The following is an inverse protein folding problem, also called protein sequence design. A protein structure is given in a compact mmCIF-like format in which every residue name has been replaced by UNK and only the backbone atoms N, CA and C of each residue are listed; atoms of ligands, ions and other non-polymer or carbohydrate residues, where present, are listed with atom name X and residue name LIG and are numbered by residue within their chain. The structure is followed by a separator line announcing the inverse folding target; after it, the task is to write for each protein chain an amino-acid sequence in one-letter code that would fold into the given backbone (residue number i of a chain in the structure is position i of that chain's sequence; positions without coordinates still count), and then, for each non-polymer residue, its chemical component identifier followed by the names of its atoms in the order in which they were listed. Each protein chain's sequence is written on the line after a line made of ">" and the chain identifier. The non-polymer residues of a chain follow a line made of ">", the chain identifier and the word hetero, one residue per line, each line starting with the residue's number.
data_IF_919761175555
#
_entry.id   IF_919761175555
#
_cell.length_a   1.000
_cell.length_b   1.000
_cell.length_c   1.000
_cell.angle_alpha   90.00
_cell.angle_beta   90.00
_cell.angle_gamma   90.00
#
_symmetry.space_group_name_H-M   'P 1'
#
loop_
_entity.id
_entity.type
_entity.pdbx_description
1 polymer ?
#
# COMPACT_ATOMS: atom_id res chain seq x y z
N UNK A 1 -7.28 16.42 4.12
CA UNK A 1 -6.15 16.54 4.23
C UNK A 1 -5.25 17.37 3.68
N UNK A 2 -4.35 18.35 4.23
CA UNK A 2 -3.60 19.31 3.77
C UNK A 2 -2.41 18.52 2.80
N UNK A 3 -2.09 18.83 1.61
CA UNK A 3 -1.18 18.25 0.78
C UNK A 3 -0.01 19.36 0.84
N UNK A 4 1.37 18.39 0.89
CA UNK A 4 2.73 19.20 0.22
C UNK A 4 2.96 18.51 -1.12
N UNK A 5 3.18 19.34 -1.67
CA UNK A 5 3.66 18.74 -3.55
C UNK A 5 5.40 19.21 -3.11
N UNK A 6 6.26 17.77 -3.51
CA UNK A 6 7.44 17.73 -3.76
C UNK A 6 7.63 18.00 -5.45
N UNK A 7 8.33 19.69 -6.20
CA UNK A 7 8.17 19.17 -7.41
C UNK A 7 9.83 19.13 -7.99
N UNK A 8 10.33 18.47 -9.16
CA UNK A 8 10.91 18.74 -9.83
C UNK A 8 11.21 20.24 -10.24
N UNK A 9 12.35 20.97 -9.71
CA UNK A 9 12.58 22.34 -10.22
C UNK A 9 13.67 22.34 -11.32
N UNK A 10 14.34 21.50 -11.82
CA UNK A 10 15.55 21.18 -12.39
C UNK A 10 15.34 21.86 -13.71
N UNK A 11 16.19 23.15 -14.12
CA UNK A 11 15.73 24.11 -15.32
C UNK A 11 14.04 24.62 -15.21
N UNK A 12 13.58 24.48 -14.17
CA UNK A 12 12.06 25.46 -14.38
C UNK A 12 12.38 26.53 -14.18
N UNK A 13 11.30 27.53 -14.96
CA UNK A 13 11.27 28.90 -14.47
C UNK A 13 9.86 29.35 -14.17
N UNK A 14 9.22 30.64 -14.89
CA UNK A 14 7.78 30.81 -14.74
C UNK A 14 7.02 29.87 -15.31
N UNK A 15 7.00 28.87 -15.93
CA UNK A 15 6.57 27.44 -16.03
C UNK A 15 6.07 26.55 -14.70
N UNK A 16 6.82 26.52 -13.75
CA UNK A 16 6.43 25.37 -12.74
C UNK A 16 5.43 26.44 -12.11
N UNK A 17 5.21 27.31 -11.86
CA UNK A 17 3.52 28.29 -11.45
C UNK A 17 2.74 28.21 -12.13
N UNK A 18 2.77 27.74 -13.54
CA UNK A 18 1.53 27.52 -14.68
C UNK A 18 1.33 25.82 -14.11
N UNK A 19 2.29 24.80 -13.98
CA UNK A 19 2.13 23.43 -13.57
C UNK A 19 1.70 23.56 -12.31
N UNK A 20 2.09 24.34 -10.96
CA UNK A 20 1.22 24.39 -9.72
C UNK A 20 -0.28 25.10 -9.86
N UNK A 21 -0.81 25.99 -10.34
CA UNK A 21 -1.94 26.62 -10.79
C UNK A 21 -2.71 25.20 -11.55
N UNK A 22 -2.30 24.77 -12.80
CA UNK A 22 -2.90 23.54 -13.32
C UNK A 22 -3.06 23.01 -12.51
N UNK A 23 -2.59 22.41 -11.57
CA UNK A 23 -2.71 21.07 -10.34
C UNK A 23 -4.09 21.44 -9.56
N UNK A 24 -4.05 23.10 -9.14
CA UNK A 24 -4.84 23.78 -8.27
C UNK A 24 -5.92 23.14 -8.65
N UNK A 25 -6.22 24.07 -10.24
CA UNK A 25 -7.53 24.18 -10.62
C UNK A 25 -8.52 23.39 -11.37
N UNK A 26 -7.02 21.77 -11.67
CA UNK A 26 -7.70 20.49 -12.06
C UNK A 26 -8.68 20.12 -11.23
N UNK A 27 -8.86 20.13 -9.46
CA UNK A 27 -9.39 19.58 -8.61
C UNK A 27 -10.63 20.73 -8.53
N UNK A 28 -10.67 21.86 -8.64
CA UNK A 28 -12.03 22.90 -8.75
C UNK A 28 -12.90 22.80 -9.44
N UNK A 29 -12.38 22.37 -11.06
CA UNK A 29 -13.27 22.12 -11.63
C UNK A 29 -14.30 20.90 -11.47
N UNK A 30 -13.54 20.00 -10.46
CA UNK A 30 -14.46 19.18 -9.96
C UNK A 30 -15.86 19.20 -8.78
N UNK A 31 -15.80 20.86 -8.27
CA UNK A 31 -16.12 21.12 -7.07
C UNK A 31 -15.67 20.63 -5.98
N UNK A 32 -14.02 20.29 -5.97
CA UNK A 32 -13.52 19.59 -5.14
C UNK A 32 -12.53 20.80 -4.93
N UNK A 33 -12.02 21.38 -3.42
CA UNK A 33 -11.11 21.81 -3.06
C UNK A 33 -10.17 21.26 -3.04
N UNK A 34 -8.73 22.18 -3.61
CA UNK A 34 -7.19 21.52 -3.68
C UNK A 34 -7.41 21.40 -1.97
N UNK A 35 -6.47 20.35 -1.62
CA UNK A 35 -5.41 20.32 -0.80
C UNK A 35 -4.26 20.71 -0.68
N UNK A 36 -3.71 21.20 -1.43
CA UNK A 36 -2.27 21.85 -1.56
C UNK A 36 -2.21 23.04 -1.12
N UNK A 37 -1.23 22.78 0.20
CA UNK A 37 -1.61 24.05 1.23
C UNK A 37 0.38 24.30 0.73
N UNK A 38 1.13 23.71 0.26
CA UNK A 38 2.49 23.56 0.20
C UNK A 38 3.47 23.21 -0.66
N UNK A 39 4.57 23.88 -0.67
CA UNK A 39 5.53 23.08 -2.39
C UNK A 39 7.11 22.99 -1.53
N UNK A 40 7.16 22.18 -1.72
CA UNK A 40 9.06 21.70 -1.73
C UNK A 40 9.41 21.66 -3.10
N UNK A 41 10.88 22.71 -3.71
CA UNK A 41 10.89 22.72 -4.37
C UNK A 41 12.60 21.36 -4.79
N UNK A 42 12.09 20.61 -5.65
CA UNK A 42 12.90 19.31 -5.72
C UNK A 42 14.77 19.63 -6.70
N UNK A 43 15.68 19.84 -6.77
CA UNK A 43 16.76 19.82 -7.52
C UNK A 43 16.90 21.52 -8.03
N UNK A 44 16.77 22.01 -7.26
CA UNK A 44 17.36 23.90 -7.23
C UNK A 44 18.11 24.25 -6.37
N UNK A 45 19.35 24.87 -7.47
CA UNK A 45 20.33 25.67 -6.39
C UNK A 45 19.74 26.54 -5.55
N UNK A 46 20.44 26.46 -4.40
CA UNK A 46 20.41 27.76 -3.60
C UNK A 46 20.04 29.12 -4.17
N UNK A 47 21.25 29.40 -4.96
CA UNK A 47 20.89 30.82 -6.17
C UNK A 47 19.62 31.05 -6.26
N UNK A 48 19.01 30.04 -6.96
CA UNK A 48 17.85 30.58 -7.80
C UNK A 48 16.79 29.90 -7.02
N UNK A 49 16.59 29.25 -5.83
CA UNK A 49 15.40 29.48 -4.96
C UNK A 49 14.79 30.44 -5.36
N UNK A 50 15.20 31.82 -4.61
CA UNK A 50 14.32 32.88 -4.01
C UNK A 50 14.08 33.50 -4.77
N UNK A 51 14.22 33.07 -6.73
CA UNK A 51 13.26 33.97 -7.76
C UNK A 51 12.09 32.90 -8.25
N UNK A 52 12.41 31.48 -8.23
CA UNK A 52 11.17 30.38 -8.23
C UNK A 52 10.39 30.52 -7.28
N UNK A 53 10.32 31.01 -5.93
CA UNK A 53 9.49 31.15 -5.07
C UNK A 53 8.81 32.16 -5.56
N UNK A 54 9.65 33.37 -5.33
CA UNK A 54 8.57 34.99 -5.58
C UNK A 54 7.57 34.74 -6.94
N UNK A 55 8.28 33.88 -7.56
CA UNK A 55 7.35 33.20 -9.37
C UNK A 55 6.17 32.55 -8.80
N UNK A 56 6.18 31.65 -8.11
CA UNK A 56 4.91 30.69 -7.69
C UNK A 56 3.96 31.67 -6.55
N UNK A 57 4.31 32.48 -5.65
CA UNK A 57 3.68 33.17 -4.90
C UNK A 57 2.91 33.99 -5.60
N UNK A 58 3.64 34.73 -6.54
CA UNK A 58 2.94 35.78 -7.38
C UNK A 58 1.71 35.17 -8.12
N UNK A 59 1.61 33.91 -8.77
CA UNK A 59 0.89 33.03 -9.58
C UNK A 59 0.29 32.34 -8.79
N UNK A 60 0.52 31.81 -7.58
CA UNK A 60 -0.10 30.62 -6.92
C UNK A 60 -0.58 31.42 -5.50
N UNK A 61 -1.77 32.00 -5.37
CA UNK A 61 -1.97 32.60 -4.33
C UNK A 61 -2.80 31.21 -2.96
N UNK A 62 -2.12 31.48 -2.26
CA UNK A 62 -2.79 30.18 -1.37
C UNK A 62 -1.88 29.32 -0.78
N UNK A 63 -0.71 29.14 -1.63
CA UNK A 63 0.13 28.36 -1.79
C UNK A 63 1.71 28.63 -0.99
N UNK A 64 1.92 28.10 -0.18
CA UNK A 64 3.01 28.20 0.41
C UNK A 64 4.49 27.78 -0.04
N UNK A 65 5.62 28.47 -0.41
CA UNK A 65 6.84 27.76 -0.67
C UNK A 65 7.64 27.51 0.50
N UNK A 66 7.77 26.10 0.86
CA UNK A 66 8.10 25.67 2.07
C UNK A 66 9.71 25.38 2.20
N UNK A 67 10.61 25.24 1.26
CA UNK A 67 11.54 25.50 0.81
C UNK A 67 12.23 24.85 -0.59
N UNK A 68 13.10 24.40 -0.04
CA UNK A 68 14.10 23.27 -1.53
C UNK A 68 15.00 22.48 -1.45
N UNK A 69 15.66 21.80 -2.15
CA UNK A 69 16.18 20.48 -1.86
C UNK A 69 17.14 20.79 -2.87
N UNK A 70 18.45 20.79 -2.95
CA UNK A 70 19.65 20.87 -4.04
C UNK A 70 19.82 19.50 -4.98
N UNK A 71 20.59 19.27 -5.99
CA UNK A 71 20.60 18.39 -6.51
C UNK A 71 21.87 17.83 -5.65
N UNK A 72 21.54 16.66 -5.22
CA UNK A 72 22.62 15.69 -4.13
C UNK A 72 22.84 14.81 -4.87
N UNK A 73 24.03 14.38 -5.48
CA UNK A 73 24.22 12.91 -6.58
C UNK A 73 24.26 11.95 -5.81
N UNK A 74 24.91 12.20 -4.57
CA UNK A 74 25.42 11.42 -3.58
C UNK A 74 24.05 10.45 -2.75
N UNK A 75 22.97 11.26 -2.79
CA UNK A 75 21.45 10.83 -2.68
C UNK A 75 20.60 10.32 -3.30
N UNK A 76 20.93 10.14 -4.31
CA UNK A 76 20.69 9.34 -5.83
C UNK A 76 20.32 7.87 -5.22
N UNK A 77 18.61 7.53 -5.09
CA UNK A 77 18.61 5.95 -4.89
C UNK A 77 18.29 5.44 -6.65
N UNK A 78 18.99 4.32 -6.74
CA UNK A 78 18.96 3.53 -8.26
C UNK A 78 17.74 3.40 -8.84
N UNK A 79 17.14 3.30 -9.86
CA UNK A 79 15.89 2.95 -10.30
C UNK A 79 15.87 1.67 -10.80
N UNK A 80 14.88 0.81 -10.33
CA UNK A 80 15.05 -0.86 -10.74
C UNK A 80 14.18 -0.74 -12.20
N UNK A 81 13.89 -1.58 -12.51
CA UNK A 81 12.90 -2.19 -13.86
C UNK A 81 11.50 -1.48 -13.32
N UNK A 82 11.21 -1.96 -12.05
CA UNK A 82 10.00 -1.62 -11.26
C UNK A 82 10.60 -0.84 -10.10
N UNK A 83 10.23 -0.14 -10.38
CA UNK A 83 10.17 1.36 -8.75
C UNK A 83 11.54 1.29 -8.41
N UNK A 84 12.16 1.33 -7.16
CA UNK A 84 13.22 1.87 -7.05
C UNK A 84 13.54 1.46 -5.89
N UNK A 85 15.13 1.04 -5.54
CA UNK A 85 16.00 0.35 -4.56
C UNK A 85 15.22 0.28 -3.38
N UNK A 86 14.82 -0.78 -2.52
CA UNK A 86 14.51 -0.91 -1.43
C UNK A 86 15.60 -0.27 -0.02
N UNK A 87 14.69 0.24 0.98
CA UNK A 87 16.12 0.87 1.87
C UNK A 87 16.66 -0.20 2.73
N UNK A 88 16.61 -1.37 2.41
CA UNK A 88 17.46 -2.53 3.10
C UNK A 88 18.73 -2.56 2.08
N UNK A 89 18.61 -2.69 0.83
CA UNK A 89 19.51 -2.62 -0.05
C UNK A 89 20.47 -1.24 -0.57
N UNK A 90 19.96 -0.29 0.43
CA UNK A 90 20.42 0.92 0.28
C UNK A 90 22.05 1.12 0.91
N UNK A 91 23.74 0.65 0.76
CA UNK A 91 24.31 0.84 2.15
C UNK A 91 24.54 2.03 3.42
N UNK A 92 24.51 1.39 4.03
CA UNK A 92 24.19 2.59 4.96
C UNK A 92 23.40 3.52 5.06
N UNK A 93 21.94 3.16 4.95
CA UNK A 93 20.76 3.24 4.68
C UNK A 93 20.83 4.59 6.00
N UNK A 94 20.49 4.54 7.45
CA UNK A 94 20.81 5.06 8.51
C UNK A 94 21.54 6.84 8.19
N UNK A 95 22.82 6.33 7.28
CA UNK A 95 23.66 7.57 7.39
C UNK A 95 23.03 8.18 6.10
N UNK A 96 22.70 8.02 4.93
CA UNK A 96 21.82 8.48 3.84
C UNK A 96 20.54 9.03 4.31
N UNK A 97 19.55 8.80 4.99
CA UNK A 97 18.70 9.40 6.17
C UNK A 97 19.11 10.47 6.70
N UNK A 98 20.10 10.29 7.65
CA UNK A 98 21.06 11.62 8.17
C UNK A 98 21.14 12.73 7.48
N UNK A 99 21.57 12.31 5.76
CA UNK A 99 21.84 13.26 5.76
C UNK A 99 21.05 13.93 4.47
N UNK A 100 19.91 13.26 3.97
CA UNK A 100 18.26 14.02 3.63
C UNK A 100 17.70 14.86 4.94
N UNK A 101 17.88 14.03 6.18
CA UNK A 101 16.98 15.51 7.26
C UNK A 101 17.98 16.34 7.41
N UNK A 102 19.22 16.64 7.50
CA UNK A 102 20.28 17.25 7.53
C UNK A 102 20.24 18.65 6.22
N UNK A 103 20.10 18.34 5.30
CA UNK A 103 19.27 19.22 3.98
C UNK A 103 18.64 19.58 4.12
N UNK A 104 16.99 18.77 4.76
CA UNK A 104 15.79 19.34 5.09
C UNK A 104 15.67 20.22 5.94
N UNK A 105 16.05 20.06 7.12
CA UNK A 105 16.63 21.22 8.26
C UNK A 105 17.37 22.03 7.83
N UNK A 106 17.93 22.48 7.24
CA UNK A 106 18.74 23.28 6.20
C UNK A 106 18.24 24.60 5.59
N UNK A 107 16.99 23.77 4.71
CA UNK A 107 16.80 24.24 3.28
C UNK A 107 15.14 23.86 3.47
N UNK A 108 14.46 23.83 4.29
CA UNK A 108 12.66 23.73 4.42
C UNK A 108 12.45 23.88 5.87
N UNK A 109 11.98 24.96 5.27
CA UNK A 109 10.42 25.51 6.92
C UNK A 109 9.67 23.99 7.73
N UNK A 110 10.64 23.23 8.55
CA UNK A 110 9.89 21.95 8.57
C UNK A 110 9.27 21.81 9.55
N UNK A 111 9.46 23.26 10.33
CA UNK A 111 8.09 23.68 11.26
C UNK A 111 6.85 23.79 10.52
N UNK A 112 6.76 24.85 9.65
CA UNK A 112 5.70 25.22 8.89
C UNK A 112 5.04 23.96 8.43
N UNK A 113 5.69 22.98 7.97
CA UNK A 113 4.92 21.73 7.45
C UNK A 113 4.40 21.13 8.62
N UNK A 114 4.90 20.79 9.81
CA UNK A 114 4.13 20.13 10.72
C UNK A 114 2.97 21.41 11.23
N UNK A 115 3.02 22.61 11.21
CA UNK A 115 1.71 23.44 11.49
C UNK A 115 0.91 23.11 10.49
N UNK A 116 1.57 23.22 8.88
CA UNK A 116 0.18 22.80 7.93
C UNK A 116 -0.67 21.23 8.08
N UNK A 117 0.65 20.38 8.69
CA UNK A 117 -0.02 18.81 8.77
C UNK A 117 -0.92 19.04 10.20
N UNK A 118 -1.31 20.23 11.28
CA UNK A 118 -2.10 20.06 12.68
C UNK A 118 -1.53 19.16 13.08
N UNK A 119 0.38 19.23 13.31
CA UNK A 119 0.84 18.56 14.15
C UNK A 119 1.38 19.43 15.62
N UNK A 120 1.20 19.08 16.45
CA UNK A 120 1.23 19.75 17.59
C UNK A 120 2.62 19.60 17.90
N UNK A 121 3.84 20.90 17.78
CA UNK A 121 5.45 20.24 17.56
C UNK A 121 5.62 20.20 19.29
N UNK A 122 5.28 21.15 20.14
CA UNK A 122 5.03 21.06 21.50
C UNK A 122 5.26 19.56 21.84
N UNK A 123 4.29 18.94 21.47
CA UNK A 123 4.18 17.32 21.93
C UNK A 123 4.43 16.19 21.20
N UNK A 124 5.71 16.26 20.25
CA UNK A 124 6.60 15.84 19.55
C UNK A 124 7.54 14.90 20.58
N UNK A 125 6.97 13.21 20.93
CA UNK A 125 7.52 12.58 21.83
C UNK A 125 9.65 12.56 21.49
N UNK A 126 10.51 13.46 22.26
CA UNK A 126 11.98 13.37 21.84
C UNK A 126 12.22 12.15 22.11
N UNK A 127 12.31 11.39 21.21
CA UNK A 127 12.97 9.98 21.17
C UNK A 127 14.47 10.06 21.64
N UNK A 128 15.14 9.77 22.53
CA UNK A 128 16.37 9.59 22.98
C UNK A 128 16.79 8.21 22.15
N UNK A 129 17.47 8.34 21.02
CA UNK A 129 17.96 7.43 20.36
C UNK A 129 18.25 6.01 20.47
N UNK A 130 17.14 4.99 20.37
CA UNK A 130 17.07 3.76 19.69
C UNK A 130 15.82 3.53 18.72
N UNK A 131 16.12 2.54 17.84
CA UNK A 131 15.56 2.52 16.70
C UNK A 131 14.21 1.72 17.65
N UNK A 132 13.09 2.54 17.81
CA UNK A 132 11.65 2.06 17.97
C UNK A 132 10.76 3.00 17.17
N UNK A 133 9.91 2.13 15.79
CA UNK A 133 9.07 2.66 15.28
C UNK A 133 7.95 3.64 15.72
N UNK A 134 8.02 4.88 14.88
CA UNK A 134 6.93 5.81 15.25
C UNK A 134 5.74 5.19 15.21
N UNK A 135 4.94 4.88 16.43
CA UNK A 135 3.80 4.75 16.63
C UNK A 135 2.43 5.87 15.52
N UNK A 136 1.37 5.12 14.98
CA UNK A 136 0.85 6.05 13.97
C UNK A 136 0.14 7.30 15.08
N UNK A 137 0.28 7.93 15.26
CA UNK A 137 -0.33 9.33 15.66
C UNK A 137 -1.79 9.13 15.20
N UNK A 138 -2.86 9.32 16.60
CA UNK A 138 -3.64 9.19 16.31
C UNK A 138 -4.35 10.56 16.17
N UNK A 139 -5.30 10.72 14.92
CA UNK A 139 -6.05 11.83 14.83
C UNK A 139 -6.57 12.07 15.31
N UNK A 140 -6.86 12.98 16.75
CA UNK A 140 -8.26 13.16 17.57
C UNK A 140 -9.37 14.07 16.18
N UNK A 141 -10.63 13.37 16.67
CA UNK A 141 -11.30 14.27 15.35
C UNK A 141 -11.50 15.21 16.84
N UNK A 142 -11.83 16.64 15.72
CA UNK A 142 -12.25 17.75 16.89
C UNK A 142 -13.81 17.52 16.84
N UNK A 143 -14.33 17.25 18.10
CA UNK A 143 -15.76 17.75 18.38
C UNK A 143 -16.02 19.18 18.01
N UNK A 144 -17.01 19.47 16.72
CA UNK A 144 -17.83 20.65 16.78
C UNK A 144 -18.70 20.21 18.01
N UNK A 145 -19.23 20.98 18.42
CA UNK A 145 -20.62 21.60 19.31
C UNK A 145 -21.09 22.60 18.71
N UNK A 146 -22.68 22.25 18.40
CA UNK A 146 -23.68 22.70 18.23
C UNK A 146 -24.00 23.24 16.52
N UNK A 147 -24.93 22.39 15.68
CA UNK A 147 -26.01 23.39 15.78
C UNK A 147 -27.17 22.16 14.87
N UNK A 148 -28.58 22.83 15.31
CA UNK A 148 -29.45 21.86 15.45
C UNK A 148 -30.28 21.65 14.00
N UNK A 149 -30.82 20.63 13.82
CA UNK A 149 -32.05 21.04 13.00
C UNK A 149 -31.97 21.47 11.74
N UNK A 150 -32.33 20.75 10.89
CA UNK A 150 -33.46 20.77 9.23
C UNK A 150 -33.47 19.48 8.40
N UNK A 151 -34.78 18.82 8.44
CA UNK A 151 -34.83 18.27 7.68
C UNK A 151 -35.10 18.46 6.54
N UNK A 152 -34.33 18.35 5.32
CA UNK A 152 -35.17 18.22 4.11
C UNK A 152 -34.96 17.01 3.16
N UNK A 153 -35.83 16.03 2.92
CA UNK A 153 -35.94 14.84 1.89
C UNK A 153 -35.12 15.23 0.49
N UNK A 154 -34.48 14.76 -0.08
CA UNK A 154 -34.08 14.77 -1.08
C UNK A 154 -33.63 13.44 -1.98
N UNK A 155 -34.26 13.61 -2.66
CA UNK A 155 -34.22 12.01 -3.72
C UNK A 155 -33.11 12.16 -4.50
N UNK A 156 -32.01 11.12 -4.40
CA UNK A 156 -30.80 11.02 -4.74
C UNK A 156 -31.06 9.93 -5.70
N UNK A 157 -30.84 10.08 -7.51
CA UNK A 157 -30.77 8.98 -8.18
C UNK A 157 -29.11 9.03 -7.94
N UNK A 158 -28.54 7.94 -8.69
CA UNK A 158 -27.08 7.32 -8.55
C UNK A 158 -26.55 7.97 -9.45
N UNK A 159 -25.67 8.11 -9.08
CA UNK A 159 -24.06 7.84 -9.57
C UNK A 159 -22.39 8.39 -8.55
N UNK A 160 -22.77 8.75 -7.34
CA UNK A 160 -21.45 9.56 -6.52
C UNK A 160 -21.58 8.26 -5.03
N UNK A 161 -21.12 6.81 -5.10
CA UNK A 161 -20.61 6.22 -4.45
C UNK A 161 -18.94 6.01 -4.14
N UNK A 162 -18.36 6.90 -4.29
CA UNK A 162 -17.10 6.48 -4.35
C UNK A 162 -16.07 7.43 -3.23
N UNK A 163 -16.90 7.98 -2.44
CA UNK A 163 -16.22 8.88 -1.54
C UNK A 163 -17.21 9.12 -0.02
N UNK A 164 -17.81 7.70 0.02
CA UNK A 164 -18.42 7.36 1.40
C UNK A 164 -18.20 6.73 2.49
N UNK A 165 -17.90 7.33 3.54
CA UNK A 165 -17.72 7.80 4.47
C UNK A 165 -16.97 6.74 5.69
N UNK A 166 -16.47 7.22 6.75
CA UNK A 166 -15.56 6.67 7.73
C UNK A 166 -16.45 5.59 8.54
N UNK A 167 -18.33 6.66 9.14
CA UNK A 167 -18.89 5.59 10.05
C UNK A 167 -19.26 4.69 9.93
N UNK A 168 -19.03 3.87 8.67
CA UNK A 168 -19.70 2.95 8.09
C UNK A 168 -18.76 1.76 8.41
N UNK A 169 -17.48 1.99 8.26
CA UNK A 169 -16.13 1.14 8.65
C UNK A 169 -15.84 0.82 10.49
N UNK A 170 -16.29 2.36 11.49
CA UNK A 170 -15.92 2.45 12.64
C UNK A 170 -17.24 1.22 13.11
N UNK A 171 -18.68 1.53 12.53
CA UNK A 171 -19.73 0.41 13.36
C UNK A 171 -19.41 -0.49 13.13
N UNK A 172 -19.09 -1.25 12.20
CA UNK A 172 -18.36 -2.49 11.64
C UNK A 172 -17.28 -3.21 12.43
N UNK A 173 -16.19 -2.33 12.62
CA UNK A 173 -15.55 -2.61 13.57
C UNK A 173 -15.71 -2.90 14.96
N UNK A 174 -16.46 -2.09 15.64
CA UNK A 174 -17.34 -2.32 16.56
C UNK A 174 -17.95 -3.54 17.01
N UNK A 175 -18.68 -4.55 15.78
CA UNK A 175 -19.02 -5.59 15.86
C UNK A 175 -18.44 -6.73 15.88
N UNK A 176 -17.16 -6.72 14.73
CA UNK A 176 -15.64 -7.26 14.44
C UNK A 176 -15.22 -7.48 16.34
N UNK A 177 -14.80 -6.43 16.95
CA UNK A 177 -13.79 -6.51 18.12
C UNK A 177 -15.00 -7.45 19.37
N UNK A 178 -16.03 -7.36 19.13
CA UNK A 178 -16.89 -8.17 19.98
C UNK A 178 -16.43 -9.67 19.74
N UNK A 179 -16.40 -9.75 18.83
CA UNK A 179 -16.12 -11.52 18.33
C UNK A 179 -14.57 -11.97 18.87
N UNK A 180 -13.96 -11.00 18.97
CA UNK A 180 -12.39 -11.45 19.43
C UNK A 180 -11.84 -11.55 20.68
N UNK A 181 -12.93 -11.28 21.55
CA UNK A 181 -13.05 -11.73 23.03
C UNK A 181 -12.55 -12.78 23.95
N UNK A 182 -13.02 -13.83 23.24
CA UNK A 182 -12.80 -14.58 23.60
C UNK A 182 -12.05 -16.15 23.19
N UNK A 183 -11.09 -15.49 23.15
CA UNK A 183 -9.93 -16.61 22.74
C UNK A 183 -8.63 -16.68 23.52
N UNK A 184 -7.81 -17.91 23.78
CA UNK A 184 -7.08 -17.92 24.54
C UNK A 184 -5.67 -17.72 24.59
N UNK A 185 -5.44 -17.78 23.34
CA UNK A 185 -4.38 -16.86 22.47
C UNK A 185 -4.52 -16.45 21.17
N UNK A 186 -3.54 -15.11 20.45
CA UNK A 186 -4.15 -14.36 19.03
C UNK A 186 -3.96 -15.41 18.28
N UNK A 187 -4.50 -15.54 17.15
CA UNK A 187 -4.23 -16.02 15.89
C UNK A 187 -2.57 -15.33 15.41
N UNK A 188 -1.49 -16.62 15.60
CA UNK A 188 -0.35 -16.60 14.69
C UNK A 188 -0.34 -16.27 13.54
N UNK A 189 -0.30 -15.56 12.40
CA UNK A 189 -0.22 -15.40 11.14
C UNK A 189 0.84 -15.48 10.87
N UNK A 190 1.85 -16.14 10.02
CA UNK A 190 3.28 -15.90 9.22
C UNK A 190 3.51 -15.12 8.02
N UNK A 191 4.43 -14.28 8.21
CA UNK A 191 4.32 -13.23 6.98
C UNK A 191 5.61 -13.08 6.96
N UNK A 192 6.06 -13.61 5.49
CA UNK A 192 6.63 -13.39 4.50
C UNK A 192 7.38 -12.04 4.55
N UNK A 193 8.64 -11.57 5.43
CA UNK A 193 9.34 -10.47 5.19
C UNK A 193 10.64 -10.73 5.13
N UNK A 194 11.53 -10.26 4.01
CA UNK A 194 12.94 -10.31 3.40
C UNK A 194 13.45 -9.32 2.11
N UNK A 195 14.58 -9.81 1.37
CA UNK A 195 14.94 -8.55 0.25
C UNK A 195 13.99 -9.43 -0.92
N UNK A 196 13.44 -10.43 -0.72
CA UNK A 196 12.39 -10.75 -2.04
C UNK A 196 10.95 -10.64 -1.44
N UNK A 197 10.60 -10.36 -0.29
CA UNK A 197 9.12 -10.08 0.14
C UNK A 197 8.94 -9.29 1.15
N UNK A 198 8.58 -7.82 0.59
CA UNK A 198 8.92 -6.93 1.37
C UNK A 198 7.48 -5.79 1.09
N UNK A 199 7.03 -6.18 -0.47
CA UNK A 199 5.92 -5.39 -0.06
C UNK A 199 4.43 -5.95 0.34
N UNK A 200 4.23 -5.31 1.62
CA UNK A 200 2.94 -5.42 2.27
C UNK A 200 2.62 -3.86 2.90
N UNK A 201 1.14 -3.80 2.89
CA UNK A 201 0.42 -2.41 3.30
C UNK A 201 0.50 -2.43 4.87
N UNK A 202 1.34 -1.18 5.64
CA UNK A 202 1.24 -1.34 6.78
C UNK A 202 0.15 -1.14 7.82
N UNK A 203 -1.10 -0.83 6.75
CA UNK A 203 -2.55 -0.47 7.42
C UNK A 203 -2.89 -1.88 7.21
N UNK A 204 -2.58 -2.44 6.75
CA UNK A 204 -3.14 -4.06 6.17
C UNK A 204 -2.76 -5.02 7.42
N UNK A 205 -1.37 -4.44 8.08
CA UNK A 205 -0.35 -5.26 9.27
C UNK A 205 -1.29 -4.98 10.65
N UNK A 206 -1.86 -3.40 10.08
CA UNK A 206 -2.24 -2.94 11.57
C UNK A 206 -4.03 -3.49 11.65
N UNK A 207 -4.65 -3.53 10.41
CA UNK A 207 -6.09 -4.52 10.57
C UNK A 207 -5.96 -6.03 10.95
N UNK A 208 -5.33 -5.93 10.13
CA UNK A 208 -4.82 -8.09 11.27
C UNK A 208 -4.63 -7.62 12.87
N UNK A 209 -3.85 -6.81 13.06
CA UNK A 209 -3.15 -7.10 14.74
C UNK A 209 -4.75 -6.27 15.40
N UNK A 210 -5.40 -5.25 14.80
CA UNK A 210 -6.79 -4.79 15.51
C UNK A 210 -7.75 -5.78 15.82
N UNK A 211 -8.06 -7.09 14.55
CA UNK A 211 -8.34 -8.15 14.46
C UNK A 211 -7.88 -8.72 15.23
N UNK A 212 -6.94 -8.92 16.35
CA UNK A 212 -6.46 -10.01 16.82
C UNK A 212 -5.67 -10.73 17.14
N UNK A 213 -5.00 -10.72 15.40
CA UNK A 213 -3.31 -11.47 15.06
C UNK A 213 -2.30 -10.67 15.80
N UNK A 214 -1.61 -11.80 15.93
CA UNK A 214 -0.06 -11.77 16.23
C UNK A 214 0.72 -11.99 15.09
N UNK A 215 1.09 -10.67 14.70
CA UNK A 215 2.22 -11.10 12.97
C UNK A 215 3.74 -11.79 13.52
N UNK A 216 3.71 -12.43 12.86
CA UNK A 216 5.17 -13.41 13.07
C UNK A 216 5.86 -13.30 12.07
N UNK A 217 7.12 -12.46 11.81
CA UNK A 217 7.72 -12.29 10.26
C UNK A 217 8.68 -13.89 10.09
N UNK A 218 8.92 -14.18 8.99
CA UNK A 218 9.77 -15.32 8.65
C UNK A 218 10.82 -14.89 7.18
N UNK A 219 11.19 -15.37 7.12
CA UNK A 219 12.27 -15.24 5.72
C UNK A 219 12.19 -16.48 5.01
N UNK A 220 11.56 -16.27 3.73
CA UNK A 220 11.35 -17.79 2.41
C UNK A 220 12.89 -17.71 1.59
N UNK A 221 13.74 -16.80 2.27
CA UNK A 221 15.37 -17.00 1.70
C UNK A 221 16.52 -17.32 2.69
N UNK A 222 16.01 -17.31 4.34
CA UNK A 222 17.09 -17.48 4.99
C UNK A 222 16.70 -17.95 6.29
N UNK A 223 15.38 -18.51 6.66
CA UNK A 223 14.59 -19.24 7.38
C UNK A 223 14.43 -20.99 6.82
N UNK A 224 15.20 -21.99 7.57
CA UNK A 224 15.06 -23.28 6.95
C UNK A 224 13.17 -23.68 6.77
N UNK A 225 12.10 -23.32 7.52
CA UNK A 225 11.37 -23.67 7.92
C UNK A 225 10.03 -22.40 8.55
N UNK A 226 8.58 -22.56 8.12
CA UNK A 226 7.78 -21.77 8.55
C UNK A 226 7.82 -22.16 10.23
N UNK A 227 7.29 -20.70 10.74
CA UNK A 227 7.11 -20.89 12.22
C UNK A 227 6.87 -21.69 12.67
N UNK A 228 6.48 -22.06 13.90
CA UNK A 228 6.23 -23.29 14.93
C UNK A 228 4.92 -22.26 15.23
N UNK A 229 3.95 -23.21 15.61
CA UNK A 229 2.16 -22.86 15.93
C UNK A 229 1.71 -21.43 14.90
N UNK A 230 2.25 -22.01 13.75
CA UNK A 230 0.88 -20.72 12.98
C UNK A 230 -0.18 -21.59 12.26
N UNK A 231 -1.09 -20.13 12.83
CA UNK A 231 -2.52 -20.75 12.24
C UNK A 231 -2.95 -20.22 11.09
N UNK A 232 -1.89 -19.13 10.47
CA UNK A 232 -2.45 -18.69 8.83
C UNK A 232 -1.14 -18.37 8.16
N UNK A 233 -1.06 -18.29 6.93
CA UNK A 233 0.11 -17.70 6.65
C UNK A 233 -0.34 -16.16 5.19
N UNK A 234 0.62 -15.45 5.35
CA UNK A 234 0.69 -14.09 4.56
C UNK A 234 1.77 -14.32 3.93
N UNK A 235 2.02 -14.53 2.27
CA UNK A 235 2.73 -14.34 1.76
C UNK A 235 3.06 -13.30 0.56
N UNK A 236 3.32 -11.85 1.25
CA UNK A 236 3.60 -10.70 0.85
C UNK A 236 4.27 -10.23 -0.91
N UNK A 237 3.99 -9.66 -1.28
CA UNK A 237 4.33 -8.94 -2.24
C UNK A 237 5.92 -8.92 -2.47
N UNK A 238 6.52 -8.45 -3.66
CA UNK A 238 7.95 -8.10 -3.64
C UNK A 238 8.67 -8.59 -4.67
N UNK A 239 9.97 -8.78 -5.02
CA UNK A 239 10.51 -9.36 -5.96
C UNK A 239 11.26 -10.89 -5.92
N UNK A 240 10.34 -11.67 -5.86
CA UNK A 240 11.13 -13.14 -5.87
C UNK A 240 11.94 -13.78 -7.04
N UNK A 241 11.39 -12.93 -8.63
CA UNK A 241 11.96 -13.06 -9.50
C UNK A 241 13.99 -12.61 -9.18
N UNK A 242 14.01 -11.68 -8.46
CA UNK A 242 15.48 -11.12 -8.38
C UNK A 242 16.19 -12.47 -7.36
N UNK A 243 15.87 -13.15 -6.53
CA UNK A 243 16.37 -13.83 -5.87
C UNK A 243 15.43 -15.26 -6.01
N UNK A 244 15.03 -15.70 -7.76
CA UNK A 244 14.52 -16.91 -7.64
C UNK A 244 15.47 -17.92 -7.54
N UNK A 245 17.11 -18.22 -7.65
CA UNK A 245 17.79 -19.09 -7.52
C UNK A 245 18.13 -19.05 -6.09
N UNK A 246 18.52 -18.35 -4.85
CA UNK A 246 17.90 -18.41 -4.05
C UNK A 246 17.21 -19.05 -3.11
N UNK A 247 15.77 -18.58 -3.37
CA UNK A 247 14.45 -19.14 -3.21
C UNK A 247 14.55 -20.98 -3.71
N UNK A 248 14.66 -21.33 -4.86
CA UNK A 248 15.21 -22.82 -5.63
C UNK A 248 15.85 -23.16 -4.51
N UNK A 249 17.04 -22.58 -4.22
CA UNK A 249 18.19 -23.51 -3.23
C UNK A 249 17.45 -23.57 -1.53
N UNK A 250 16.54 -22.76 -1.13
CA UNK A 250 16.26 -22.64 -0.20
C UNK A 250 15.02 -24.14 -0.23
N UNK A 251 15.10 -25.33 -0.96
CA UNK A 251 14.50 -26.36 -0.45
C UNK A 251 13.59 -26.76 0.77
N UNK A 252 14.71 -26.62 1.77
CA UNK A 252 13.52 -27.02 3.05
C UNK A 252 12.45 -26.08 3.03
N UNK A 253 12.45 -24.67 2.80
CA UNK A 253 11.60 -23.35 2.99
C UNK A 253 10.48 -23.80 2.39
N UNK A 254 10.30 -23.88 0.49
CA UNK A 254 9.82 -24.46 0.04
C UNK A 254 8.89 -25.52 0.49
N UNK A 255 9.66 -26.58 0.69
CA UNK A 255 8.55 -27.82 1.28
C UNK A 255 7.62 -27.29 2.34
N UNK A 256 8.44 -26.51 3.36
CA UNK A 256 7.27 -26.65 4.47
C UNK A 256 6.13 -25.39 4.00
N UNK A 257 6.30 -24.21 3.26
CA UNK A 257 5.34 -23.42 2.83
C UNK A 257 4.33 -24.73 1.84
N UNK A 258 4.64 -25.98 0.80
CA UNK A 258 4.15 -26.33 -0.05
C UNK A 258 3.23 -27.22 0.89
N UNK A 259 3.76 -27.73 1.68
CA UNK A 259 2.91 -29.08 2.79
C UNK A 259 1.87 -28.28 3.41
N UNK A 260 2.45 -27.37 4.21
CA UNK A 260 1.32 -26.47 5.07
C UNK A 260 0.29 -26.14 3.88
N UNK A 261 0.54 -25.38 2.97
CA UNK A 261 -0.79 -24.78 1.69
C UNK A 261 -1.57 -26.25 1.65
N UNK A 262 -1.31 -27.15 0.98
CA UNK A 262 -1.26 -28.46 0.62
C UNK A 262 -2.25 -29.02 1.80
N UNK A 263 -2.08 -29.02 2.69
CA UNK A 263 -2.65 -29.06 3.51
C UNK A 263 -4.02 -28.38 4.36
N UNK A 264 -3.79 -27.35 3.89
CA UNK A 264 -5.37 -26.37 4.46
C UNK A 264 -4.80 -25.61 5.02
N UNK A 265 -3.56 -24.87 5.30
CA UNK A 265 -3.51 -23.84 5.98
C UNK A 265 -3.65 -22.43 5.44
N UNK A 266 -4.82 -22.00 5.91
CA UNK A 266 -5.25 -20.54 5.65
C UNK A 266 -4.00 -19.68 5.16
N UNK A 267 -4.18 -19.17 3.42
CA UNK A 267 -3.14 -18.55 3.13
C UNK A 267 -3.26 -17.69 2.34
N UNK A 268 -2.82 -15.91 2.49
CA UNK A 268 -3.08 -15.09 1.64
C UNK A 268 -1.46 -15.22 0.75
N UNK A 269 -1.90 -14.97 -0.72
CA UNK A 269 -0.55 -14.75 -1.32
C UNK A 269 -0.55 -13.83 -2.17
N UNK A 270 -0.24 -12.71 -2.35
CA UNK A 270 -0.37 -11.54 -3.25
C UNK A 270 1.01 -11.40 -3.82
N UNK A 271 1.08 -10.96 -5.43
CA UNK A 271 1.94 -11.05 -6.53
C UNK A 271 3.07 -11.60 -6.34
N UNK A 272 4.04 -11.25 -5.42
CA UNK A 272 5.66 -12.03 -4.91
C UNK A 272 4.83 -13.24 -5.08
N UNK A 273 4.33 -13.50 -3.50
CA UNK A 273 4.03 -14.60 -2.93
C UNK A 273 3.06 -15.61 -3.70
N UNK A 274 2.38 -14.77 -4.69
CA UNK A 274 1.49 -16.07 -5.31
C UNK A 274 2.80 -16.53 -6.24
N UNK A 275 3.96 -15.88 -6.87
CA UNK A 275 4.68 -16.42 -8.08
C UNK A 275 5.37 -17.45 -7.05
N UNK A 276 5.83 -17.16 -5.57
CA UNK A 276 6.48 -18.03 -4.95
C UNK A 276 5.69 -19.69 -5.28
N UNK A 277 3.97 -19.55 -4.60
CA UNK A 277 3.35 -20.80 -4.77
C UNK A 277 3.31 -21.08 -6.33
N UNK A 278 3.60 -20.85 -7.36
CA UNK A 278 3.63 -21.76 -8.68
C UNK A 278 4.81 -22.55 -8.84
N UNK A 279 4.53 -23.56 -10.04
CA UNK A 279 5.95 -24.86 -10.13
C UNK A 279 7.08 -24.26 -10.49
N UNK A 280 6.75 -22.91 -10.86
CA UNK A 280 8.23 -22.18 -11.17
C UNK A 280 7.94 -20.13 -11.33
N UNK A 281 9.75 -19.50 -11.52
CA UNK A 281 9.61 -18.46 -11.83
C UNK A 281 10.78 -18.58 -13.15
N UNK A 282 10.46 -17.73 -14.61
CA UNK A 282 11.35 -18.25 -15.32
C UNK A 282 12.19 -19.59 -15.44
N UNK A 283 11.38 -20.72 -15.43
CA UNK A 283 11.80 -21.89 -15.37
C UNK A 283 12.76 -22.50 -14.14
N UNK A 284 12.68 -21.73 -13.49
CA UNK A 284 13.65 -22.04 -11.89
C UNK A 284 12.03 -22.42 -10.64
N UNK A 285 12.74 -24.21 -10.17
CA UNK A 285 11.22 -24.38 -9.62
C UNK A 285 10.77 -23.30 -8.10
N UNK A 286 9.81 -23.36 -7.68
CA UNK A 286 9.41 -22.44 -6.73
C UNK A 286 8.59 -23.52 -6.25
N UNK A 287 7.36 -23.74 -5.20
CA UNK A 287 6.30 -24.16 -4.80
C UNK A 287 5.66 -25.01 -5.04
N UNK A 288 5.50 -25.17 -6.29
CA UNK A 288 4.79 -25.71 -6.81
C UNK A 288 3.23 -26.03 -6.31
N UNK A 289 2.60 -25.48 -5.39
CA UNK A 289 1.37 -25.30 -5.31
C UNK A 289 0.18 -25.32 -6.21
N UNK A 290 0.92 -24.13 -6.81
CA UNK A 290 -0.16 -24.01 -8.02
C UNK A 290 0.16 -24.14 -9.48
N UNK A 291 -0.34 -24.59 -10.21
CA UNK A 291 0.37 -24.57 -11.77
C UNK A 291 0.72 -23.24 -12.23
N UNK A 292 1.71 -23.25 -12.74
CA UNK A 292 1.95 -22.14 -14.17
C UNK A 292 3.63 -21.74 -13.58
N UNK A 293 4.27 -21.53 -14.72
CA UNK A 293 5.96 -20.56 -14.52
C UNK A 293 5.49 -18.68 -14.56
N UNK A 294 5.79 -18.43 -13.58
CA UNK A 294 5.81 -17.00 -14.03
C UNK A 294 7.05 -16.43 -14.88
N UNK A 295 6.39 -16.03 -16.31
CA UNK A 295 7.41 -15.19 -17.31
C UNK A 295 7.82 -13.52 -17.40
N UNK A 296 8.70 -13.09 -17.68
CA UNK A 296 8.81 -11.84 -17.40
C UNK A 296 8.38 -11.67 -18.89
N UNK A 297 7.34 -10.33 -18.94
CA UNK A 297 6.86 -9.95 -20.49
C UNK A 297 7.36 -8.32 -20.82
N UNK A 298 7.72 -8.45 -21.91
CA UNK A 298 8.73 -7.01 -22.60
C UNK A 298 7.91 -5.37 -21.75
N UNK A 299 6.38 -6.21 -21.48
CA UNK A 299 5.83 -4.60 -21.18
C UNK A 299 5.01 -5.18 -19.72
N UNK A 300 4.51 -3.79 -19.50
CA UNK A 300 4.03 -3.62 -18.00
C UNK A 300 2.42 -4.38 -18.59
N UNK A 301 2.44 -5.74 -17.90
CA UNK A 301 1.00 -6.59 -18.12
C UNK A 301 -0.21 -6.26 -17.48
N UNK A 302 -0.28 -5.26 -15.90
CA UNK A 302 -0.98 -4.68 -15.40
C UNK A 302 -0.55 -3.65 -14.70
N UNK A 303 -1.54 -2.26 -14.96
CA UNK A 303 -0.70 -1.19 -13.95
C UNK A 303 -2.26 -0.67 -13.46
N UNK A 304 -2.42 -0.05 -12.42
CA UNK A 304 -3.37 0.59 -11.64
C UNK A 304 -4.27 -0.10 -10.41
N UNK A 305 -5.12 1.06 -10.39
CA UNK A 305 -6.53 0.27 -9.38
C UNK A 305 -7.26 -0.95 -9.92
N UNK A 306 -7.69 -1.98 -9.14
CA UNK A 306 -8.76 -2.74 -9.72
C UNK A 306 -9.67 -3.17 -8.27
N UNK A 307 -10.92 -3.28 -8.69
CA UNK A 307 -11.93 -3.75 -7.86
C UNK A 307 -12.00 -5.05 -8.47
N UNK A 308 -11.87 -6.40 -7.19
CA UNK A 308 -12.38 -7.22 -7.01
C UNK A 308 -13.38 -8.21 -7.07
N UNK A 309 -14.05 -8.67 -7.49
CA UNK A 309 -15.59 -9.19 -6.87
C UNK A 309 -15.40 -10.84 -6.86
N UNK A 310 -15.64 -11.39 -5.83
CA UNK A 310 -15.50 -13.18 -5.51
C UNK A 310 -16.52 -13.83 -6.30
N UNK A 311 -16.52 -14.48 -7.14
CA UNK A 311 -17.36 -15.44 -8.16
C UNK A 311 -18.16 -16.71 -6.83
N UNK A 312 -16.99 -17.09 -5.67
CA UNK A 312 -17.23 -18.37 -4.86
C UNK A 312 -16.94 -18.29 -3.45
N UNK A 313 -17.58 -18.98 -2.61
CA UNK A 313 -17.05 -18.96 -1.60
C UNK A 313 -15.55 -19.27 -1.40
N UNK A 314 -15.26 -18.41 -0.37
CA UNK A 314 -13.95 -18.54 -0.18
C UNK A 314 -13.19 -17.82 1.54
N UNK A 315 -11.79 -18.28 1.70
CA UNK A 315 -10.96 -17.64 2.74
C UNK A 315 -11.18 -16.31 3.03
N UNK A 316 -11.83 -15.81 1.58
CA UNK A 316 -12.14 -13.96 1.80
C UNK A 316 -13.31 -13.75 2.24
N UNK A 317 -14.30 -14.71 2.11
CA UNK A 317 -15.77 -14.27 2.66
C UNK A 317 -16.48 -15.15 1.62
N UNK A 318 -17.68 -14.57 1.35
CA UNK A 318 -18.90 -15.28 0.72
C UNK A 318 -18.97 -14.84 -0.97
N UNK A 319 -19.46 -15.62 -1.99
CA UNK A 319 -19.58 -15.04 -3.26
C UNK A 319 -20.05 -13.54 -3.31
N UNK A 320 -19.48 -12.77 -4.24
CA UNK A 320 -19.89 -11.55 -3.94
C UNK A 320 -19.24 -10.44 -3.21
N UNK A 321 -18.51 -10.95 -2.35
CA UNK A 321 -17.05 -10.14 -1.67
C UNK A 321 -16.20 -9.44 -2.15
N UNK A 322 -16.57 -8.28 -2.50
CA UNK A 322 -15.71 -6.48 -3.33
C UNK A 322 -14.48 -6.78 -2.55
N UNK A 323 -13.52 -6.40 -2.90
CA UNK A 323 -11.60 -6.08 -2.25
C UNK A 323 -11.40 -4.86 -3.40
N UNK A 324 -10.74 -4.07 -2.97
CA UNK A 324 -9.87 -2.78 -3.78
C UNK A 324 -8.55 -3.42 -3.47
N UNK A 325 -7.63 -2.92 -4.44
CA UNK A 325 -6.86 -3.04 -4.72
C UNK A 325 -6.05 -2.49 -5.88
N UNK A 326 -4.59 -2.62 -6.41
CA UNK A 326 -3.77 -2.28 -7.50
C UNK A 326 -2.94 -3.47 -7.92
N UNK A 327 -2.81 -3.29 -8.74
CA UNK A 327 -1.80 -4.43 -9.48
C UNK A 327 -0.77 -3.21 -10.23
N UNK A 328 0.60 -3.94 -10.30
CA UNK A 328 2.01 -3.62 -11.03
C UNK A 328 2.80 -4.29 -11.13
N UNK A 329 2.52 -5.28 -12.36
CA UNK A 329 3.75 -6.15 -12.49
C UNK A 329 3.93 -6.55 -13.93
N UNK A 330 5.27 -7.06 -14.03
CA UNK A 330 5.80 -7.05 -15.72
C UNK A 330 5.64 -8.32 -15.74
N UNK A 331 5.49 -9.37 -14.69
CA UNK A 331 5.20 -11.18 -15.00
C UNK A 331 4.07 -11.37 -15.26
N UNK A 332 3.85 -12.79 -15.78
CA UNK A 332 2.38 -13.13 -15.73
C UNK A 332 2.81 -14.21 -16.06
N UNK A 333 1.66 -15.21 -15.78
CA UNK A 333 1.41 -17.02 -16.24
C UNK A 333 0.33 -17.37 -16.99
N UNK A 334 0.33 -18.72 -17.88
CA UNK A 334 -0.56 -18.61 -18.66
C UNK A 334 -1.82 -18.77 -18.18
N UNK A 335 -2.13 -19.06 -16.96
CA UNK A 335 -3.26 -18.72 -16.42
C UNK A 335 -3.27 -18.43 -14.50
N UNK A 336 -3.72 -17.62 -14.35
CA UNK A 336 -3.79 -16.68 -13.38
C UNK A 336 -4.85 -17.01 -12.01
N UNK A 337 -5.75 -18.09 -12.60
CA UNK A 337 -7.41 -18.26 -11.88
C UNK A 337 -8.25 -17.52 -12.20
N UNK A 338 -9.74 -17.62 -11.59
CA UNK A 338 -10.88 -17.58 -12.60
C UNK A 338 -12.07 -17.51 -11.69
N UNK A 339 -11.58 -17.14 -10.24
CA UNK A 339 -12.37 -17.43 -9.23
C UNK A 339 -12.98 -15.81 -8.70
N UNK A 340 -11.98 -14.55 -9.12
CA UNK A 340 -12.70 -13.42 -8.96
C UNK A 340 -13.02 -13.04 -10.79
N UNK A 341 -13.87 -12.20 -10.85
CA UNK A 341 -13.77 -11.03 -11.52
C UNK A 341 -13.31 -9.38 -11.78
N UNK A 342 -12.51 -9.05 -12.12
CA UNK A 342 -11.19 -8.18 -11.46
C UNK A 342 -11.99 -6.76 -12.52
N UNK A 343 -11.95 -5.83 -12.44
CA UNK A 343 -12.80 -4.64 -12.50
C UNK A 343 -11.52 -3.41 -12.49
N UNK A 344 -10.88 -3.09 -13.16
CA UNK A 344 -10.54 -1.57 -14.03
C UNK A 344 -11.66 -0.67 -13.82
N UNK A 345 -11.70 -0.14 -13.25
CA UNK A 345 -12.57 1.45 -13.07
C UNK A 345 -12.35 2.44 -14.36
N UNK A 346 -13.59 2.77 -14.79
CA UNK A 346 -13.46 3.94 -16.39
C UNK A 346 -11.85 5.34 -15.90
N UNK A 347 -11.67 5.43 -16.65
CA UNK A 347 -10.49 6.50 -16.15
C UNK A 347 -10.99 7.78 -17.19
N UNK A 348 -10.83 9.14 -16.75
CA UNK A 348 -10.89 10.35 -17.75
C UNK A 348 -12.03 10.66 -17.80
N UNK A 349 -12.08 11.85 -18.15
CA UNK A 349 -13.13 12.38 -19.01
C UNK A 349 -13.02 12.87 -20.66
N UNK A 350 -14.48 13.04 -20.94
CA UNK A 350 -14.25 13.32 -22.61
C UNK A 350 -13.84 12.61 -23.42
N UNK A 351 -13.52 12.53 -24.26
CA UNK A 351 -13.08 11.71 -25.35
C UNK A 351 -11.63 10.96 -24.93
N UNK A 352 -11.00 11.64 -24.15
CA UNK A 352 -10.05 10.58 -22.77
C UNK A 352 -10.52 9.77 -22.36
N UNK A 353 -12.11 9.45 -22.05
CA UNK A 353 -12.32 8.68 -20.79
C UNK A 353 -12.01 6.96 -21.53
N UNK A 354 -11.73 6.01 -20.70
CA UNK A 354 -11.43 4.95 -20.87
C UNK A 354 -12.92 4.27 -20.55
N UNK A 355 -13.45 3.37 -21.16
CA UNK A 355 -14.27 2.44 -20.58
C UNK A 355 -13.90 1.41 -19.58
N UNK A 356 -14.62 1.26 -18.77
CA UNK A 356 -14.27 -0.28 -17.70
C UNK A 356 -13.89 -1.66 -18.24
N UNK A 357 -12.83 -1.97 -17.79
CA UNK A 357 -12.32 -3.58 -18.54
C UNK A 357 -12.15 -4.25 -17.27
N UNK A 358 -13.02 -5.66 -17.57
CA UNK A 358 -13.20 -6.58 -16.99
C UNK A 358 -12.10 -8.20 -17.35
N UNK A 359 -11.51 -8.81 -16.87
CA UNK A 359 -10.93 -9.88 -16.77
C UNK A 359 -11.39 -10.99 -15.37
N UNK A 360 -10.85 -12.24 -16.00
CA UNK A 360 -10.85 -13.09 -14.75
C UNK A 360 -9.54 -13.19 -14.11
N UNK A 361 -9.13 -13.69 -13.01
CA UNK A 361 -8.43 -13.81 -12.31
C UNK A 361 -8.29 -14.51 -10.63
N UNK A 362 -7.31 -14.33 -10.06
CA UNK A 362 -6.98 -14.80 -8.33
C UNK A 362 -7.83 -16.65 -8.61
N UNK A 363 -6.99 -17.40 -7.53
CA UNK A 363 -7.36 -18.13 -7.15
C UNK A 363 -7.93 -18.27 -5.53
N UNK A 364 -9.05 -18.83 -4.98
CA UNK A 364 -9.59 -18.60 -4.23
C UNK A 364 -10.29 -20.29 -3.85
N UNK A 365 -9.79 -20.66 -2.94
CA UNK A 365 -10.54 -22.08 -2.23
C UNK A 365 -11.01 -21.68 -1.08
N UNK A 366 -11.45 -22.19 0.37
CA UNK A 366 -12.00 -21.94 1.60
C UNK A 366 -10.43 -21.73 2.54
N UNK A 367 -9.47 -22.37 1.87
CA UNK A 367 -8.16 -22.27 2.56
C UNK A 367 -6.93 -21.12 1.55
N UNK A 368 -6.91 -20.94 0.63
CA UNK A 368 -5.77 -20.09 -0.17
C UNK A 368 -6.85 -19.10 -1.30
N UNK A 369 -6.59 -17.70 -0.99
CA UNK A 369 -6.31 -16.70 -1.97
C UNK A 369 -4.99 -16.39 -2.03
N UNK A 370 -4.98 -16.27 -3.74
CA UNK A 370 -3.80 -16.29 -4.46
C UNK A 370 -3.52 -16.03 -5.99
N UNK A 371 -3.14 -14.26 -6.08
CA UNK A 371 -2.67 -13.81 -7.41
C UNK A 371 -2.26 -12.72 -7.44
N UNK A 372 -2.19 -11.72 -8.48
CA UNK A 372 -1.07 -10.79 -8.38
C UNK A 372 -1.77 -9.33 -7.84
N UNK A 373 -3.16 -9.16 -7.64
CA UNK A 373 -3.46 -8.08 -7.25
C UNK A 373 -2.86 -8.06 -5.81
N UNK A 374 -2.57 -6.62 -5.00
CA UNK A 374 -2.37 -6.28 -4.35
C UNK A 374 -3.61 -5.54 -3.43
N UNK A 375 -4.18 -6.10 -1.80
CA UNK A 375 -5.55 -5.62 -1.89
C UNK A 375 -5.21 -4.52 -0.53
N UNK A 376 -5.74 -3.35 -0.86
CA UNK A 376 -5.94 -2.89 0.41
C UNK A 376 -7.25 -3.44 1.51
N UNK A 377 -7.06 -3.88 2.40
CA UNK A 377 -8.03 -4.89 2.95
C UNK A 377 -9.09 -3.83 4.21
N UNK A 378 -8.74 -2.49 3.93
CA UNK A 378 -9.51 -1.71 4.62
C UNK A 378 -10.47 -1.20 4.12
N UNK A 379 -10.89 -1.47 2.71
CA UNK A 379 -12.50 -1.58 1.49
C UNK A 379 -12.89 -2.13 1.83
N UNK A 380 -12.54 -3.57 2.83
CA UNK A 380 -13.65 -4.43 3.31
C UNK A 380 -12.83 -5.06 4.57
N UNK A 381 -13.06 -4.63 5.73
CA UNK A 381 -12.05 -5.74 6.94
C UNK A 381 -12.58 -6.58 7.05
N UNK A 382 -14.03 -7.01 6.71
CA UNK A 382 -14.98 -8.48 6.81
C UNK A 382 -14.27 -9.54 6.36
N UNK A 383 -13.29 -8.94 5.09
CA UNK A 383 -12.62 -9.92 4.35
C UNK A 383 -11.54 -10.27 5.42
N UNK A 384 -10.54 -9.41 5.86
CA UNK A 384 -9.88 -10.05 7.09
C UNK A 384 -10.16 -10.56 7.88
N UNK A 385 -11.09 -11.07 8.45
CA UNK A 385 -11.70 -10.70 9.61
C UNK A 385 -12.35 -12.38 9.17
N UNK A 386 -12.83 -13.00 8.26
CA UNK A 386 -13.32 -14.08 7.63
C UNK A 386 -12.08 -15.26 7.47
N UNK A 387 -10.77 -14.34 6.89
CA UNK A 387 -9.40 -15.34 7.12
C UNK A 387 -9.05 -15.85 8.38
N UNK A 388 -9.34 -14.57 8.99
CA UNK A 388 -8.74 -15.25 10.69
C UNK A 388 -9.63 -16.11 11.28
N UNK A 389 -11.17 -16.15 11.37
CA UNK A 389 -11.98 -16.96 11.42
C UNK A 389 -11.34 -18.42 10.88
N UNK A 390 -11.01 -18.33 9.74
CA UNK A 390 -10.47 -19.91 8.92
C UNK A 390 -9.50 -20.35 9.87
N UNK A 391 -8.60 -19.23 10.31
CA UNK A 391 -7.49 -19.57 11.03
C UNK A 391 -7.61 -20.11 12.21
N UNK A 392 -8.56 -19.95 12.81
CA UNK A 392 -9.25 -19.61 14.43
C UNK A 392 -9.54 -21.44 14.37
N UNK A 393 -10.31 -21.85 12.79
CA UNK A 393 -10.87 -23.12 12.80
C UNK A 393 -9.70 -24.28 12.44
N UNK A 394 -8.40 -24.19 12.01
CA UNK A 394 -7.54 -24.20 11.25
C UNK A 394 -6.68 -24.76 12.44
N UNK A 395 -6.42 -24.01 13.83
CA UNK A 395 -5.76 -24.73 15.07
C UNK A 395 -6.59 -26.15 15.52
N UNK A 396 -5.39 -26.96 15.87
CA UNK A 396 -6.05 -28.44 16.03
C UNK A 396 -5.92 -28.24 17.33
#
# INVERSE_FOLDING_TARGET
>A
APTILVLDAKGASVSIAALVRGMMQFKEEREVQSGIRGLILNRVSPMFYPRLKSVIEAYCPGIEVLGYLPELPELQVPSRHLGLVEPAEIEDFQRWTERVAAQMEESVEVERLLEIAGVDVLNIPQTQGNAAFVQPVTCRAMEDEDSERSTVEAEISGTDAVLAAPDKASSAMNGLKCRARALERPVRIAVSEDEAFNFTYEENRALLRQLGAELVPFSPLHDAALPADTDGLLLSGGYPELYKDALHANASMRASVAEAVRQGLPTIAECGGYMYLLDAIEQVPMCGVLRGDAERTPRLVRFGYVEAETRRDSVLGPAGTVLRGHEFHRYDCDFNGADCTLTKPAAGHGRAATSARSYEGIYLTDTLAAGFPHFYYWSNPAALAHFLDACRTWRK
#
